data_IF_658756798323
#
_entry.id   IF_658756798323
#
_cell.length_a   1.000
_cell.length_b   1.000
_cell.length_c   1.000
_cell.angle_alpha   90.00
_cell.angle_beta   90.00
_cell.angle_gamma   90.00
#
_symmetry.space_group_name_H-M   'P 1'
#
loop_
_entity.id
_entity.type
_entity.pdbx_description
1 polymer ?
#
# COMPACT_ATOMS: atom_id res chain seq x y z
N UNK A 1 -59.83 -24.91 -18.60
CA UNK A 1 -60.77 -25.17 -17.16
C UNK A 1 -59.98 -26.35 -16.18
N UNK A 2 -59.35 -25.86 -15.06
CA UNK A 2 -58.73 -26.53 -14.31
C UNK A 2 -59.80 -26.58 -13.42
N UNK A 3 -60.26 -28.08 -13.02
CA UNK A 3 -61.03 -28.54 -11.89
C UNK A 3 -60.18 -28.30 -10.58
N UNK A 4 -60.85 -28.05 -9.76
CA UNK A 4 -60.68 -27.99 -8.62
C UNK A 4 -60.14 -29.27 -7.88
N UNK A 5 -59.60 -29.54 -7.65
CA UNK A 5 -59.40 -31.34 -6.64
C UNK A 5 -60.39 -31.22 -5.47
N UNK A 6 -61.59 -31.99 -5.19
CA UNK A 6 -62.17 -31.92 -4.44
C UNK A 6 -61.31 -32.53 -2.68
N UNK A 7 -60.44 -33.15 -3.16
CA UNK A 7 -59.82 -33.92 -2.35
C UNK A 7 -58.59 -33.37 -1.09
N UNK A 8 -58.38 -32.17 -1.32
CA UNK A 8 -57.89 -31.22 -0.32
C UNK A 8 -58.44 -31.12 1.17
N UNK A 9 -58.45 -32.58 1.12
CA UNK A 9 -58.57 -33.13 2.92
C UNK A 9 -58.02 -32.05 3.52
N UNK A 10 -58.54 -31.28 4.44
CA UNK A 10 -58.85 -30.43 5.45
C UNK A 10 -58.07 -30.80 7.11
N UNK A 11 -57.17 -31.92 6.70
CA UNK A 11 -56.43 -32.42 7.36
C UNK A 11 -54.72 -31.49 7.45
N UNK A 12 -54.52 -30.28 7.47
CA UNK A 12 -53.66 -29.68 8.35
C UNK A 12 -54.19 -29.17 9.53
N UNK A 13 -54.38 -30.23 10.81
CA UNK A 13 -54.43 -29.37 12.13
C UNK A 13 -53.50 -28.25 11.79
N UNK A 14 -53.78 -27.17 12.42
CA UNK A 14 -53.10 -26.27 12.27
C UNK A 14 -52.47 -26.36 13.73
N UNK A 15 -50.79 -26.84 13.57
CA UNK A 15 -50.01 -26.64 14.55
C UNK A 15 -49.65 -25.29 15.40
N UNK A 16 -50.06 -25.40 16.91
CA UNK A 16 -50.47 -24.34 17.28
C UNK A 16 -48.97 -23.55 16.99
N UNK A 17 -49.93 -22.15 16.70
CA UNK A 17 -48.21 -21.19 16.37
C UNK A 17 -47.46 -21.12 17.38
N UNK A 18 -46.27 -21.03 16.53
CA UNK A 18 -45.10 -21.26 17.57
C UNK A 18 -45.36 -19.95 18.46
N UNK A 19 -45.43 -20.43 19.98
CA UNK A 19 -44.87 -18.88 20.96
C UNK A 19 -43.65 -18.11 20.24
N UNK A 20 -43.96 -17.31 20.01
CA UNK A 20 -42.83 -16.36 19.42
C UNK A 20 -41.95 -15.85 20.62
N UNK A 21 -40.63 -15.44 20.78
CA UNK A 21 -39.99 -15.30 21.67
C UNK A 21 -40.22 -13.45 21.71
N UNK A 22 -40.64 -13.08 23.10
CA UNK A 22 -40.26 -11.26 22.91
C UNK A 22 -39.08 -10.69 22.16
N UNK A 23 -38.98 -9.66 21.54
CA UNK A 23 -37.59 -9.09 21.26
C UNK A 23 -37.06 -9.15 22.11
N UNK A 24 -37.65 -7.65 23.91
CA UNK A 24 -36.78 -7.31 24.99
C UNK A 24 -36.29 -8.47 25.72
N UNK A 25 -36.98 -10.12 25.77
CA UNK A 25 -36.03 -11.10 26.37
C UNK A 25 -34.52 -11.48 25.46
N UNK A 26 -34.96 -11.31 23.67
CA UNK A 26 -33.88 -12.15 22.98
C UNK A 26 -32.58 -10.65 23.12
N UNK A 27 -32.68 -9.27 23.49
CA UNK A 27 -31.98 -8.37 23.88
C UNK A 27 -31.38 -9.17 25.15
N UNK A 28 -31.96 -9.07 26.40
CA UNK A 28 -31.79 -9.14 27.34
C UNK A 28 -30.76 -10.83 27.46
N UNK A 29 -31.38 -11.65 27.09
CA UNK A 29 -30.53 -12.82 27.05
C UNK A 29 -28.69 -12.69 26.26
N UNK A 30 -29.03 -11.83 25.02
CA UNK A 30 -27.97 -11.67 24.55
C UNK A 30 -26.68 -10.76 25.47
N UNK A 31 -27.49 -9.80 26.29
CA UNK A 31 -26.84 -9.02 27.66
C UNK A 31 -26.08 -10.22 28.64
N UNK A 32 -26.76 -11.40 29.02
CA UNK A 32 -26.29 -12.21 29.93
C UNK A 32 -25.26 -12.86 29.62
N UNK A 33 -25.38 -13.74 28.15
CA UNK A 33 -24.84 -14.16 27.01
C UNK A 33 -23.20 -13.50 27.04
N UNK A 34 -22.95 -12.07 27.19
CA UNK A 34 -22.23 -11.15 26.74
C UNK A 34 -21.18 -11.46 28.29
N UNK A 35 -22.03 -11.02 29.50
CA UNK A 35 -21.39 -11.37 30.51
C UNK A 35 -20.76 -12.37 30.98
N UNK A 36 -21.65 -13.40 30.91
CA UNK A 36 -21.17 -15.08 30.50
C UNK A 36 -20.00 -15.63 29.59
N UNK A 37 -19.76 -14.81 28.29
CA UNK A 37 -18.58 -15.45 27.46
C UNK A 37 -17.79 -14.53 27.40
N UNK A 38 -17.72 -13.39 27.88
CA UNK A 38 -16.43 -12.52 28.15
C UNK A 38 -15.38 -13.09 28.45
N UNK A 39 -15.51 -13.02 29.84
CA UNK A 39 -13.72 -13.37 30.82
C UNK A 39 -13.97 -14.77 30.48
N UNK A 40 -14.51 -16.11 29.46
CA UNK A 40 -14.37 -17.13 29.49
C UNK A 40 -13.22 -16.69 28.05
N UNK A 41 -13.62 -15.94 27.07
CA UNK A 41 -13.19 -15.51 25.61
C UNK A 41 -11.90 -14.85 26.31
N UNK A 42 -12.14 -13.92 26.81
CA UNK A 42 -10.91 -13.05 27.37
C UNK A 42 -9.79 -13.94 28.66
N UNK A 43 -10.35 -14.73 28.96
CA UNK A 43 -8.84 -16.04 29.13
C UNK A 43 -7.81 -16.86 27.91
N UNK A 44 -9.26 -16.96 27.53
CA UNK A 44 -8.59 -17.65 25.95
C UNK A 44 -7.76 -16.66 25.30
N UNK A 45 -7.59 -15.88 25.11
CA UNK A 45 -7.11 -14.22 24.05
C UNK A 45 -5.80 -13.63 25.30
N UNK A 46 -5.89 -14.19 26.69
CA UNK A 46 -4.92 -13.43 27.30
C UNK A 46 -3.71 -13.09 27.39
N UNK A 47 -2.72 -14.47 26.48
CA UNK A 47 -1.95 -14.47 25.58
C UNK A 47 -1.42 -13.41 24.74
N UNK A 48 -2.57 -13.46 24.16
CA UNK A 48 -2.34 -12.26 23.05
C UNK A 48 -2.29 -10.97 23.42
N UNK A 49 -3.35 -10.54 24.16
CA UNK A 49 -3.70 -9.35 24.59
C UNK A 49 -2.54 -8.92 25.49
N UNK A 50 -1.55 -9.81 25.65
CA UNK A 50 -0.01 -9.30 26.74
C UNK A 50 0.70 -8.98 25.40
N UNK A 51 1.02 -9.52 24.62
CA UNK A 51 1.99 -9.32 23.36
C UNK A 51 1.42 -8.00 22.49
N UNK A 52 0.01 -7.85 22.47
CA UNK A 52 -0.17 -6.50 21.85
C UNK A 52 -0.14 -5.19 23.09
N UNK A 53 -0.20 -5.57 23.75
CA UNK A 53 0.17 -4.28 25.29
C UNK A 53 1.66 -4.66 25.01
N UNK A 54 2.39 -5.35 24.91
CA UNK A 54 4.13 -5.00 24.53
C UNK A 54 4.22 -4.07 24.07
N UNK A 55 3.95 -4.68 22.71
CA UNK A 55 4.36 -3.98 21.55
C UNK A 55 4.05 -2.70 21.12
N UNK A 56 2.69 -2.43 21.89
CA UNK A 56 2.14 -1.00 21.63
C UNK A 56 2.81 -0.02 22.77
N UNK A 57 3.40 -0.07 23.88
CA UNK A 57 4.47 0.21 24.71
C UNK A 57 5.64 0.25 24.07
N UNK A 58 6.25 -0.72 23.21
CA UNK A 58 7.44 -0.64 22.50
C UNK A 58 7.37 0.59 20.92
N UNK A 59 6.77 0.38 20.17
CA UNK A 59 6.58 0.76 18.73
C UNK A 59 5.23 1.29 18.58
N UNK A 60 4.14 2.02 18.87
CA UNK A 60 2.64 2.41 18.97
C UNK A 60 2.37 2.47 17.23
N UNK A 61 3.48 3.12 16.55
CA UNK A 61 2.60 3.19 15.33
C UNK A 61 3.63 1.73 14.11
N UNK A 62 3.59 0.69 14.58
CA UNK A 62 4.71 -0.22 14.20
C UNK A 62 3.50 -1.19 13.16
N UNK A 63 3.84 -1.40 11.76
CA UNK A 63 2.92 -2.04 10.98
C UNK A 63 2.07 -3.52 11.81
N UNK A 64 3.19 -4.24 12.80
CA UNK A 64 2.70 -5.50 13.24
C UNK A 64 1.38 -5.24 14.26
N UNK A 65 1.55 -4.23 14.88
CA UNK A 65 0.35 -4.09 16.13
C UNK A 65 -0.84 -3.76 15.40
N UNK A 66 -0.89 -3.47 13.90
CA UNK A 66 -2.03 -3.60 13.32
C UNK A 66 -2.51 -5.04 13.29
N UNK A 67 -1.43 -6.12 12.55
CA UNK A 67 -1.41 -6.79 12.03
C UNK A 67 -2.31 -7.61 13.21
N UNK A 68 -1.74 -7.59 14.62
CA UNK A 68 -2.01 -8.33 15.78
C UNK A 68 -3.67 -8.25 16.19
N UNK A 69 -3.71 -6.91 16.22
CA UNK A 69 -4.95 -6.39 16.73
C UNK A 69 -6.52 -6.89 15.60
N UNK A 70 -6.06 -7.37 14.19
CA UNK A 70 -6.74 -7.60 13.18
C UNK A 70 -6.99 -9.42 14.10
N UNK A 71 -5.65 -9.67 13.93
CA UNK A 71 -5.78 -11.60 14.63
C UNK A 71 -6.61 -11.73 15.53
N UNK A 72 -6.63 -10.45 16.50
CA UNK A 72 -7.16 -10.55 17.84
C UNK A 72 -8.57 -10.74 17.66
N UNK A 73 -9.13 -9.73 16.69
CA UNK A 73 -10.92 -9.56 16.49
C UNK A 73 -10.94 -10.89 15.69
N UNK A 74 -10.39 -11.55 14.61
CA UNK A 74 -10.42 -12.86 13.97
C UNK A 74 -10.59 -13.76 15.27
N UNK A 75 -9.59 -13.87 16.36
CA UNK A 75 -9.42 -14.55 17.59
C UNK A 75 -10.93 -14.73 18.25
N UNK A 76 -11.08 -13.68 18.53
CA UNK A 76 -12.31 -13.08 19.22
C UNK A 76 -13.88 -13.52 18.76
N UNK A 77 -14.28 -13.21 17.13
CA UNK A 77 -15.36 -13.77 16.45
C UNK A 77 -15.56 -14.87 16.24
N UNK A 78 -14.31 -15.80 16.35
CA UNK A 78 -13.83 -17.58 15.73
C UNK A 78 -14.50 -17.92 17.42
N UNK A 79 -13.85 -17.59 18.07
CA UNK A 79 -14.08 -18.25 19.58
C UNK A 79 -15.81 -18.31 20.05
N UNK A 80 -16.30 -17.11 19.68
CA UNK A 80 -17.67 -16.70 20.04
C UNK A 80 -18.50 -17.34 19.07
N UNK A 81 -18.30 -17.26 17.64
CA UNK A 81 -18.94 -18.26 16.81
C UNK A 81 -18.81 -19.39 17.40
N UNK A 82 -18.05 -20.21 17.64
CA UNK A 82 -17.79 -21.63 18.18
C UNK A 82 -18.35 -21.89 19.44
N UNK A 83 -18.40 -21.03 20.37
CA UNK A 83 -18.85 -21.36 21.79
C UNK A 83 -20.82 -21.32 21.86
N UNK A 84 -20.86 -20.11 21.10
CA UNK A 84 -22.35 -20.26 20.52
C UNK A 84 -22.55 -21.27 19.85
N UNK A 85 -22.39 -21.63 18.85
CA UNK A 85 -23.01 -22.70 17.93
C UNK A 85 -22.72 -23.95 18.93
N UNK A 86 -21.25 -24.40 19.48
CA UNK A 86 -21.61 -25.20 20.84
C UNK A 86 -22.67 -25.25 21.46
N UNK A 87 -23.53 -23.87 22.31
CA UNK A 87 -24.39 -24.15 22.90
C UNK A 87 -25.77 -24.55 22.58
N UNK A 88 -25.53 -23.72 21.04
CA UNK A 88 -27.03 -23.82 20.52
C UNK A 88 -27.32 -25.27 20.13
N UNK A 89 -26.28 -26.26 19.55
CA UNK A 89 -25.91 -27.92 19.39
C UNK A 89 -26.65 -28.36 20.43
N UNK A 90 -26.13 -27.99 21.85
CA UNK A 90 -26.11 -28.93 22.53
C UNK A 90 -27.38 -28.81 23.70
N UNK A 91 -27.73 -27.69 23.71
CA UNK A 91 -28.90 -26.90 24.53
C UNK A 91 -30.11 -26.38 24.15
N UNK A 92 -29.46 -26.00 22.42
CA UNK A 92 -31.02 -25.74 21.91
C UNK A 92 -31.23 -24.08 21.96
N UNK A 93 -30.37 -23.70 22.53
CA UNK A 93 -30.15 -21.83 22.80
C UNK A 93 -28.92 -21.81 24.01
N UNK A 94 -28.32 -20.72 24.19
CA UNK A 94 -27.61 -19.84 24.42
C UNK A 94 -27.61 -19.46 26.04
N UNK A 95 -26.62 -19.73 27.02
CA UNK A 95 -27.37 -19.70 27.90
C UNK A 95 -27.94 -18.82 28.92
N UNK A 96 -27.75 -17.26 27.96
CA UNK A 96 -28.65 -16.44 28.30
C UNK A 96 -30.16 -16.60 28.14
N UNK A 97 -30.20 -17.20 26.58
CA UNK A 97 -31.92 -17.56 26.22
C UNK A 97 -32.32 -18.44 27.23
N UNK A 98 -31.56 -19.56 28.08
CA UNK A 98 -31.94 -20.65 28.71
C UNK A 98 -32.56 -20.19 29.97
N UNK A 99 -31.53 -19.29 30.23
CA UNK A 99 -32.33 -18.62 31.48
C UNK A 99 -33.32 -17.59 31.75
N UNK A 100 -33.83 -17.25 30.27
CA UNK A 100 -34.92 -16.35 30.10
C UNK A 100 -36.06 -17.30 29.64
N UNK A 101 -35.71 -18.48 29.18
CA UNK A 101 -36.52 -19.52 28.89
C UNK A 101 -36.92 -19.69 27.49
N UNK A 102 -36.27 -19.43 26.75
CA UNK A 102 -36.07 -19.17 25.12
C UNK A 102 -35.35 -20.56 24.43
N UNK A 103 -35.43 -21.01 23.53
CA UNK A 103 -35.09 -21.98 22.94
C UNK A 103 -35.46 -21.53 21.18
N UNK A 104 -34.16 -22.34 20.62
CA UNK A 104 -34.18 -22.39 19.30
C UNK A 104 -34.45 -23.34 18.76
N UNK A 105 -35.41 -23.58 17.67
CA UNK A 105 -35.58 -24.60 17.13
C UNK A 105 -35.49 -24.50 15.41
N UNK A 106 -35.49 -25.80 14.80
CA UNK A 106 -35.40 -25.55 13.49
C UNK A 106 -36.77 -25.54 12.35
N UNK A 107 -36.50 -25.16 11.51
CA UNK A 107 -37.94 -24.62 10.33
C UNK A 107 -37.81 -25.34 9.49
N UNK A 108 -38.55 -26.09 9.04
CA UNK A 108 -40.47 -26.24 9.30
C UNK A 108 -40.57 -27.12 10.40
N UNK A 109 -39.61 -28.19 11.01
CA UNK A 109 -39.60 -29.35 11.81
C UNK A 109 -40.22 -28.71 12.73
N UNK A 110 -39.55 -28.06 13.49
CA UNK A 110 -39.80 -27.37 14.58
C UNK A 110 -38.69 -28.27 16.12
N UNK A 111 -37.51 -29.10 15.18
CA UNK A 111 -37.17 -29.76 15.90
C UNK A 111 -35.97 -28.91 16.47
N UNK A 112 -35.11 -30.09 16.90
CA UNK A 112 -33.72 -29.71 17.65
C UNK A 112 -32.77 -29.00 16.44
N UNK A 113 -31.66 -27.95 16.75
CA UNK A 113 -31.32 -27.50 15.87
C UNK A 113 -29.97 -28.42 15.34
N UNK A 114 -29.15 -28.48 13.93
CA UNK A 114 -28.04 -29.54 14.10
C UNK A 114 -26.85 -27.91 13.99
N UNK A 115 -25.59 -29.05 14.09
CA UNK A 115 -24.48 -28.30 14.31
C UNK A 115 -24.35 -27.31 13.40
N UNK A 116 -24.40 -27.86 12.06
CA UNK A 116 -24.09 -26.98 10.97
C UNK A 116 -25.01 -25.76 10.82
N UNK A 117 -26.36 -25.76 10.94
CA UNK A 117 -27.47 -25.06 11.40
C UNK A 117 -27.06 -24.11 12.41
N UNK A 118 -26.49 -24.62 13.53
CA UNK A 118 -26.00 -23.77 14.79
C UNK A 118 -24.70 -22.69 14.22
N UNK A 119 -23.88 -23.31 13.75
CA UNK A 119 -22.63 -22.20 13.19
C UNK A 119 -22.73 -21.55 12.41
N UNK A 120 -23.95 -21.86 11.46
CA UNK A 120 -23.92 -20.92 9.96
C UNK A 120 -25.01 -20.02 10.99
N UNK A 121 -25.52 -19.76 11.87
CA UNK A 121 -26.52 -19.12 12.46
C UNK A 121 -25.45 -18.17 13.27
N UNK A 122 -24.85 -18.79 14.26
CA UNK A 122 -24.26 -18.15 15.04
C UNK A 122 -23.16 -16.99 13.89
N UNK A 123 -22.24 -17.53 13.17
CA UNK A 123 -21.82 -16.67 11.92
C UNK A 123 -22.20 -15.67 11.33
N UNK A 124 -23.54 -16.08 10.80
CA UNK A 124 -24.22 -14.63 10.25
C UNK A 124 -24.44 -13.86 11.33
N UNK A 125 -25.29 -14.52 12.83
CA UNK A 125 -25.54 -13.31 13.81
C UNK A 125 -23.78 -12.32 14.06
N UNK A 126 -22.66 -13.11 14.00
CA UNK A 126 -21.50 -11.95 14.06
C UNK A 126 -21.23 -11.20 13.28
N UNK A 127 -21.48 -11.73 11.76
CA UNK A 127 -21.48 -11.23 10.64
C UNK A 127 -22.33 -9.52 10.63
N UNK A 128 -23.14 -10.11 11.29
CA UNK A 128 -24.30 -9.11 10.91
C UNK A 128 -24.40 -7.86 12.03
N UNK A 129 -23.23 -8.12 13.03
CA UNK A 129 -23.17 -6.95 14.24
C UNK A 129 -22.53 -5.70 14.27
N UNK A 130 -21.73 -5.85 13.13
CA UNK A 130 -21.36 -4.29 12.20
C UNK A 130 -22.20 -3.30 11.88
N UNK A 131 -23.14 -3.86 11.44
CA UNK A 131 -24.58 -3.20 10.71
C UNK A 131 -25.55 -3.48 11.50
N UNK A 132 -25.90 -3.83 12.59
CA UNK A 132 -26.74 -3.17 13.35
C UNK A 132 -28.36 -3.61 12.64
N UNK A 133 -28.67 -3.35 11.06
CA UNK A 133 -29.72 -3.31 10.93
C UNK A 133 -30.56 -5.03 10.30
N UNK A 134 -29.41 -5.84 10.24
CA UNK A 134 -30.14 -7.04 10.31
C UNK A 134 -30.19 -7.45 11.32
N UNK A 135 -29.98 -7.27 12.66
CA UNK A 135 -30.47 -7.52 13.80
C UNK A 135 -32.18 -7.12 13.96
N UNK A 136 -32.08 -5.82 13.38
CA UNK A 136 -33.51 -4.66 13.06
C UNK A 136 -34.97 -5.60 12.26
N UNK A 137 -34.10 -6.48 11.53
CA UNK A 137 -35.36 -7.23 10.46
C UNK A 137 -36.31 -7.72 11.70
N UNK A 138 -35.78 -8.42 12.70
CA UNK A 138 -36.64 -8.82 14.10
C UNK A 138 -37.60 -8.15 14.25
N UNK A 139 -38.02 -6.73 13.47
CA UNK A 139 -39.24 -6.37 13.81
C UNK A 139 -40.12 -6.13 12.28
N UNK A 140 -38.84 -6.40 11.14
CA UNK A 140 -40.18 -6.61 10.00
C UNK A 140 -40.69 -7.73 9.37
N UNK A 141 -40.24 -9.02 10.05
CA UNK A 141 -40.85 -10.28 9.90
C UNK A 141 -41.82 -10.68 11.10
N UNK A 142 -43.20 -11.22 9.97
CA UNK A 142 -44.51 -11.44 10.61
C UNK A 142 -43.94 -12.38 12.10
N UNK A 143 -42.88 -13.22 11.47
CA UNK A 143 -43.07 -14.40 12.87
C UNK A 143 -41.96 -13.88 13.48
N UNK A 144 -40.67 -12.75 13.21
CA UNK A 144 -40.17 -11.94 14.45
C UNK A 144 -38.46 -12.52 14.42
N UNK A 145 -38.28 -13.10 13.08
CA UNK A 145 -37.16 -13.71 12.27
C UNK A 145 -35.89 -12.76 11.33
N UNK A 146 -35.03 -12.80 12.81
CA UNK A 146 -34.31 -11.94 12.59
C UNK A 146 -33.02 -12.54 11.26
N UNK A 147 -32.42 -11.73 10.58
CA UNK A 147 -31.62 -12.10 9.43
C UNK A 147 -31.15 -13.52 9.50
N UNK A 148 -30.10 -13.61 10.27
CA UNK A 148 -29.38 -14.79 10.75
C UNK A 148 -30.57 -16.23 10.67
N UNK A 149 -31.38 -15.94 11.34
CA UNK A 149 -32.44 -16.67 11.89
C UNK A 149 -33.25 -16.87 10.34
N UNK A 150 -33.37 -16.14 9.52
CA UNK A 150 -33.90 -16.62 8.10
C UNK A 150 -33.34 -17.31 7.35
N UNK A 151 -31.76 -16.98 7.26
CA UNK A 151 -30.88 -17.58 6.91
C UNK A 151 -30.27 -18.62 6.94
N UNK A 152 -30.38 -19.10 8.21
CA UNK A 152 -30.14 -20.44 8.71
C UNK A 152 -31.19 -21.36 8.91
N UNK A 153 -32.73 -20.94 8.71
CA UNK A 153 -33.90 -21.34 9.07
C UNK A 153 -34.29 -22.27 10.71
N UNK A 154 -34.07 -21.28 11.21
CA UNK A 154 -34.03 -21.30 12.34
C UNK A 154 -35.54 -20.53 12.88
N UNK A 155 -35.86 -20.49 13.95
CA UNK A 155 -37.16 -19.70 14.79
C UNK A 155 -36.73 -19.80 16.52
N UNK A 156 -36.85 -18.57 17.08
CA UNK A 156 -36.37 -18.48 18.59
C UNK A 156 -38.24 -18.39 19.13
N UNK A 157 -38.20 -19.53 19.99
CA UNK A 157 -39.29 -19.86 20.46
C UNK A 157 -38.99 -19.41 22.12
N UNK A 158 -40.42 -19.15 23.13
CA UNK A 158 -40.28 -19.01 24.43
C UNK A 158 -41.10 -20.26 24.96
N UNK A 159 -40.75 -21.05 26.01
CA UNK A 159 -41.16 -21.58 26.56
C UNK A 159 -42.31 -21.01 27.81
N UNK A 160 -42.20 -19.84 27.96
CA UNK A 160 -43.35 -19.13 28.73
C UNK A 160 -44.91 -19.24 27.94
N UNK A 161 -45.64 -19.33 28.92
CA UNK A 161 -47.05 -19.44 28.68
C UNK A 161 -47.71 -18.19 28.22
N UNK A 162 -46.65 -16.94 27.58
CA UNK A 162 -47.37 -15.83 26.55
C UNK A 162 -46.63 -15.71 25.86
N UNK A 163 -46.75 -15.80 24.51
CA UNK A 163 -45.75 -16.09 23.14
C UNK A 163 -46.07 -14.38 22.83
N UNK A 164 -45.77 -13.72 21.63
CA UNK A 164 -45.50 -12.01 21.43
C UNK A 164 -46.61 -12.81 20.24
N UNK A 165 -47.03 -11.96 19.90
CA UNK A 165 -48.41 -11.69 18.77
C UNK A 165 -47.19 -10.97 17.40
N UNK A 166 -46.16 -10.56 17.20
CA UNK A 166 -45.86 -10.55 15.95
C UNK A 166 -45.56 -8.65 15.95
N UNK A 167 -44.79 -8.44 15.55
CA UNK A 167 -44.61 -6.58 15.07
C UNK A 167 -45.95 -6.11 14.55
N UNK A 168 -46.13 -4.88 14.75
CA UNK A 168 -47.70 -4.04 14.98
C UNK A 168 -47.18 -3.31 13.48
N UNK A 169 -48.07 -3.77 12.82
CA UNK A 169 -47.94 -2.64 10.97
C UNK A 169 -46.99 -1.49 11.05
N UNK A 170 -47.34 -0.38 12.35
CA UNK A 170 -46.51 0.58 12.46
C UNK A 170 -45.06 0.68 12.91
N UNK A 171 -44.68 -0.57 13.60
CA UNK A 171 -43.35 -0.84 14.18
C UNK A 171 -42.44 -1.23 12.58
N UNK A 172 -43.48 -2.32 11.99
CA UNK A 172 -42.99 -2.86 10.68
C UNK A 172 -42.26 -1.49 9.34
N UNK A 173 -43.37 -0.53 9.11
CA UNK A 173 -43.05 0.30 8.16
C UNK A 173 -42.42 1.33 8.91
N UNK A 174 -42.22 1.42 10.17
CA UNK A 174 -41.19 2.15 10.28
C UNK A 174 -39.60 1.80 10.47
N UNK A 175 -39.46 0.89 10.77
CA UNK A 175 -38.27 0.11 11.11
C UNK A 175 -37.60 -0.32 9.56
N UNK A 176 -38.70 -0.33 8.09
CA UNK A 176 -38.79 -0.76 6.54
C UNK A 176 -38.18 0.22 6.34
N UNK A 177 -38.91 1.63 6.51
CA UNK A 177 -38.55 2.82 5.83
C UNK A 177 -36.92 3.10 6.76
N UNK A 178 -36.75 2.92 7.64
CA UNK A 178 -35.30 3.58 8.96
C UNK A 178 -34.01 2.39 7.98
N UNK A 179 -34.71 1.42 7.29
CA UNK A 179 -33.66 0.41 6.65
C UNK A 179 -33.08 1.01 5.40
N UNK A 180 -34.06 1.69 4.89
CA UNK A 180 -33.90 2.11 3.38
C UNK A 180 -32.98 3.37 3.77
N UNK A 181 -33.44 3.89 4.67
CA UNK A 181 -32.42 5.32 4.70
C UNK A 181 -30.90 5.05 4.82
N UNK A 182 -30.78 3.93 6.32
CA UNK A 182 -29.52 3.68 6.42
C UNK A 182 -29.05 2.87 5.27
N UNK A 183 -29.48 1.64 4.43
CA UNK A 183 -28.93 1.80 3.41
C UNK A 183 -27.96 2.66 2.00
N UNK A 184 -28.97 3.52 1.96
CA UNK A 184 -28.85 4.64 1.06
C UNK A 184 -27.74 5.32 1.61
N UNK A 185 -27.33 5.94 3.40
CA UNK A 185 -26.47 6.33 3.72
C UNK A 185 -25.17 5.51 3.99
N UNK A 186 -25.21 3.91 3.96
CA UNK A 186 -24.20 3.07 3.60
C UNK A 186 -23.23 3.38 2.03
N UNK A 187 -24.18 3.22 1.41
CA UNK A 187 -23.98 3.34 0.05
C UNK A 187 -23.42 5.10 -0.68
N UNK A 188 -23.85 5.66 0.11
CA UNK A 188 -23.49 7.73 0.13
C UNK A 188 -22.07 6.94 0.53
N UNK A 189 -21.68 6.52 1.59
CA UNK A 189 -20.39 6.56 2.49
C UNK A 189 -19.41 5.27 2.10
N UNK A 190 -19.89 4.59 1.30
CA UNK A 190 -18.76 4.15 0.66
C UNK A 190 -18.22 4.60 -0.50
N UNK A 191 -19.00 5.14 -1.57
CA UNK A 191 -19.33 5.95 -2.49
C UNK A 191 -17.98 7.06 -2.83
N UNK A 192 -18.18 7.99 -1.40
CA UNK A 192 -17.75 9.32 -0.90
C UNK A 192 -15.88 8.16 -0.40
N UNK A 193 -15.83 7.22 0.22
CA UNK A 193 -14.59 6.14 0.64
C UNK A 193 -13.84 5.76 -0.59
N UNK A 194 -14.33 5.08 -1.93
CA UNK A 194 -13.66 4.73 -2.80
C UNK A 194 -13.22 6.16 -3.55
N UNK A 195 -14.06 7.34 -3.93
CA UNK A 195 -13.55 8.38 -4.30
C UNK A 195 -12.33 9.02 -3.47
N UNK A 196 -12.39 8.86 -2.21
CA UNK A 196 -11.47 9.47 -1.53
C UNK A 196 -9.69 8.35 -1.58
N UNK A 197 -10.15 7.12 -2.12
CA UNK A 197 -9.16 5.78 -1.99
C UNK A 197 -8.76 6.46 -3.49
N UNK A 198 -9.28 6.41 -4.24
CA UNK A 198 -9.01 6.54 -5.40
C UNK A 198 -8.35 8.18 -5.76
N UNK A 199 -8.37 9.11 -5.04
CA UNK A 199 -7.64 10.44 -5.04
C UNK A 199 -6.65 10.14 -4.16
N UNK A 200 -6.58 9.35 -2.93
CA UNK A 200 -4.99 9.11 -2.16
C UNK A 200 -4.76 8.24 -3.14
N UNK A 201 -5.03 6.98 -4.06
CA UNK A 201 -4.14 6.39 -5.16
C UNK A 201 -3.37 7.25 -6.14
N UNK A 202 -4.21 7.89 -6.86
CA UNK A 202 -3.71 8.79 -7.73
C UNK A 202 -2.85 10.09 -7.47
N UNK A 203 -2.85 10.47 -6.21
CA UNK A 203 -2.13 11.36 -5.34
C UNK A 203 -0.45 10.90 -5.77
N UNK A 204 0.22 10.15 -6.29
CA UNK A 204 1.39 9.55 -6.55
C UNK A 204 2.60 9.94 -6.10
N UNK A 205 2.04 11.03 -5.26
CA UNK A 205 3.23 12.87 -4.11
C UNK A 205 3.38 11.89 -2.78
N UNK A 206 2.14 10.88 -2.59
CA UNK A 206 2.01 10.40 -0.97
C UNK A 206 3.63 9.30 -0.91
N UNK A 207 4.01 8.40 -1.73
CA UNK A 207 5.22 7.82 -2.03
C UNK A 207 6.58 8.32 -1.74
N UNK A 208 6.26 9.60 -2.54
CA UNK A 208 7.87 10.19 -2.56
C UNK A 208 8.02 10.93 -1.31
N UNK A 209 7.12 11.73 -0.78
CA UNK A 209 7.33 12.70 0.57
C UNK A 209 7.44 11.63 1.48
N UNK A 210 6.43 10.87 1.88
CA UNK A 210 6.76 9.23 2.77
C UNK A 210 8.06 8.58 2.85
N UNK A 211 8.27 8.52 1.13
CA UNK A 211 10.27 8.06 0.88
C UNK A 211 11.10 9.34 2.06
N UNK A 212 10.50 10.50 1.31
CA UNK A 212 11.53 11.51 2.08
C UNK A 212 11.70 11.98 3.57
N UNK A 213 10.41 11.33 4.05
CA UNK A 213 10.46 11.75 5.37
C UNK A 213 11.07 10.61 6.14
N UNK A 214 11.08 8.86 5.19
CA UNK A 214 11.85 7.75 5.74
C UNK A 214 13.08 8.03 5.79
N UNK A 215 13.86 8.96 5.48
CA UNK A 215 15.08 9.19 4.71
C UNK A 215 15.57 8.16 3.87
N UNK A 216 14.71 8.18 3.13
CA UNK A 216 15.37 6.95 1.77
C UNK A 216 15.52 7.25 0.41
N UNK A 217 15.63 8.89 0.49
CA UNK A 217 15.69 9.70 -0.66
C UNK A 217 17.18 10.16 -0.23
N UNK A 218 18.20 10.52 -1.51
CA UNK A 218 19.32 11.05 -1.58
C UNK A 218 18.59 12.49 -1.22
N UNK A 219 19.80 13.11 -0.25
CA UNK A 219 19.19 13.99 0.47
C UNK A 219 19.99 15.32 -0.92
N UNK A 220 21.18 14.92 -1.30
CA UNK A 220 22.00 15.58 -2.00
C UNK A 220 20.93 16.49 -3.38
N UNK A 221 19.78 15.75 -3.20
CA UNK A 221 18.96 16.09 -4.91
C UNK A 221 17.47 16.57 -4.47
N UNK A 222 17.52 18.09 -5.11
CA UNK A 222 16.57 18.56 -4.58
C UNK A 222 15.04 17.98 -5.02
N UNK A 223 14.46 18.08 -3.97
CA UNK A 223 13.00 17.11 -4.20
C UNK A 223 11.97 17.97 -5.08
N UNK A 224 12.58 18.64 -5.82
CA UNK A 224 11.54 19.77 -6.77
C UNK A 224 11.56 18.75 -7.99
N UNK A 225 13.17 17.99 -8.69
CA UNK A 225 13.07 17.61 -9.72
C UNK A 225 12.42 15.68 -9.44
N UNK A 226 11.73 15.27 -10.29
CA UNK A 226 11.39 14.23 -10.94
C UNK A 226 11.41 13.53 -12.00
N UNK A 227 11.15 12.13 -11.43
CA UNK A 227 11.29 11.13 -12.81
C UNK A 227 12.84 11.64 -13.45
N UNK A 228 13.00 11.43 -14.67
CA UNK A 228 14.47 10.54 -15.39
C UNK A 228 15.15 11.95 -14.91
N UNK A 229 14.59 13.07 -15.08
CA UNK A 229 15.84 14.29 -14.60
C UNK A 229 16.71 14.03 -13.01
N UNK A 230 15.56 13.79 -11.82
CA UNK A 230 15.32 13.36 -10.97
C UNK A 230 17.09 12.53 -10.93
N UNK A 231 16.69 11.31 -11.42
CA UNK A 231 17.39 9.84 -12.00
C UNK A 231 18.92 10.28 -12.32
N UNK A 232 18.95 11.20 -13.41
CA UNK A 232 20.06 11.21 -13.80
C UNK A 232 20.89 12.76 -12.86
N UNK A 233 20.01 13.74 -12.19
CA UNK A 233 21.02 14.48 -11.75
C UNK A 233 21.63 13.41 -10.31
N UNK A 234 20.90 12.33 -9.58
CA UNK A 234 21.92 11.35 -8.83
C UNK A 234 22.92 10.65 -9.91
N UNK A 235 22.60 10.24 -10.87
CA UNK A 235 23.70 9.85 -11.78
C UNK A 235 24.94 10.37 -11.68
N UNK A 236 25.09 11.40 -11.97
CA UNK A 236 25.84 12.71 -11.89
C UNK A 236 26.32 12.95 -10.91
N UNK A 237 26.05 13.27 -9.82
CA UNK A 237 26.59 13.72 -8.71
C UNK A 237 26.73 12.30 -8.22
N UNK A 238 26.57 11.32 -8.10
CA UNK A 238 27.30 9.91 -7.62
C UNK A 238 28.62 10.41 -9.09
N UNK A 239 28.66 10.35 -10.29
CA UNK A 239 29.77 10.21 -10.69
C UNK A 239 30.75 11.40 -10.72
N UNK A 240 29.90 12.07 -9.82
CA UNK A 240 30.83 13.57 -9.37
C UNK A 240 31.88 12.90 -7.73
N UNK A 241 31.21 11.79 -7.24
CA UNK A 241 31.44 11.41 -6.07
C UNK A 241 30.87 12.23 -5.17
N UNK A 242 29.77 12.68 -5.03
CA UNK A 242 29.08 13.39 -4.52
C UNK A 242 27.79 12.74 -3.58
N UNK A 243 27.54 11.71 -4.27
CA UNK A 243 26.47 10.81 -3.70
C UNK A 243 26.76 9.31 -3.76
N UNK A 244 26.42 8.63 -2.47
CA UNK A 244 26.91 7.21 -1.84
C UNK A 244 26.17 6.17 -2.79
N UNK A 245 26.80 4.96 -3.37
CA UNK A 245 26.34 3.99 -3.78
C UNK A 245 24.90 3.27 -3.70
N UNK A 246 24.76 3.33 -2.12
CA UNK A 246 23.57 3.07 -1.65
C UNK A 246 21.83 4.19 -1.96
N UNK A 247 22.37 4.78 -2.22
CA UNK A 247 21.86 6.55 -2.70
C UNK A 247 21.24 6.23 -4.39
N UNK A 248 22.17 6.09 -5.00
CA UNK A 248 21.97 5.77 -6.44
C UNK A 248 21.13 4.33 -6.60
N UNK A 249 21.30 3.13 -5.98
CA UNK A 249 20.95 2.13 -6.28
C UNK A 249 19.46 2.12 -5.61
N UNK A 250 19.60 2.55 -4.57
CA UNK A 250 17.60 3.11 -3.68
C UNK A 250 16.96 4.03 -5.00
N UNK A 251 17.44 4.97 -5.56
CA UNK A 251 16.63 5.79 -6.29
C UNK A 251 16.32 5.43 -8.06
N UNK A 252 17.16 4.17 -7.73
CA UNK A 252 17.05 3.34 -9.34
C UNK A 252 15.91 2.47 -9.06
N UNK A 253 16.11 2.19 -7.85
CA UNK A 253 15.50 1.07 -7.67
C UNK A 253 13.73 1.48 -8.01
N UNK A 254 13.79 2.80 -7.14
CA UNK A 254 12.44 3.80 -7.06
C UNK A 254 11.96 3.87 -8.58
N UNK A 255 12.90 4.45 -9.35
CA UNK A 255 12.60 4.29 -10.62
C UNK A 255 12.48 3.28 -11.66
N UNK A 256 12.38 2.05 -11.87
CA UNK A 256 12.41 0.80 -11.97
C UNK A 256 10.83 0.44 -11.76
N UNK A 257 10.21 0.49 -10.16
CA UNK A 257 9.25 0.53 -10.06
C UNK A 257 7.85 1.64 -10.58
N UNK A 258 8.26 2.72 -10.07
CA UNK A 258 7.63 3.88 -10.72
C UNK A 258 7.06 4.44 -12.37
N UNK A 259 8.26 4.25 -13.03
CA UNK A 259 8.26 5.11 -14.68
C UNK A 259 8.11 4.09 -15.57
N UNK A 260 7.66 4.94 -16.83
CA UNK A 260 7.96 4.33 -18.04
C UNK A 260 9.08 3.94 -18.58
N UNK A 261 8.94 3.29 -19.77
CA UNK A 261 10.12 2.69 -20.57
C UNK A 261 11.43 3.65 -20.47
N UNK A 262 11.16 4.96 -20.95
CA UNK A 262 12.94 5.85 -20.77
C UNK A 262 13.12 6.23 -19.58
N UNK A 263 12.46 6.04 -18.15
CA UNK A 263 12.86 5.87 -16.75
C UNK A 263 13.34 4.45 -16.66
N UNK A 264 13.08 3.17 -16.71
CA UNK A 264 13.56 2.12 -16.81
C UNK A 264 14.73 1.85 -17.38
N UNK A 265 15.29 2.39 -18.38
CA UNK A 265 16.42 2.54 -18.92
C UNK A 265 17.49 3.23 -18.44
N UNK A 266 17.37 4.48 -17.69
CA UNK A 266 18.45 5.05 -17.00
C UNK A 266 18.40 4.54 -15.83
N UNK A 267 17.23 3.64 -15.10
CA UNK A 267 17.33 2.95 -13.84
C UNK A 267 17.93 1.89 -13.90
N UNK A 268 18.44 1.57 -15.16
CA UNK A 268 19.09 0.08 -15.40
C UNK A 268 20.81 0.64 -15.43
N UNK A 269 20.83 1.95 -16.28
CA UNK A 269 22.03 2.60 -16.47
C UNK A 269 22.56 2.91 -14.51
N UNK A 270 21.47 3.32 -13.57
CA UNK A 270 22.23 3.78 -12.54
C UNK A 270 22.56 2.52 -12.02
N UNK A 271 21.56 1.29 -11.69
CA UNK A 271 21.99 0.07 -11.65
C UNK A 271 23.12 -0.66 -11.52
N UNK A 272 23.94 -0.70 -13.04
CA UNK A 272 24.69 -0.70 -13.79
C UNK A 272 26.04 -0.02 -13.24
N UNK A 273 25.92 1.31 -12.88
CA UNK A 273 26.93 1.95 -12.19
C UNK A 273 26.97 1.58 -10.75
N UNK A 274 25.67 1.79 -10.47
CA UNK A 274 26.36 1.24 -8.77
C UNK A 274 26.75 -0.11 -8.39
N UNK A 275 26.71 -1.34 -9.22
CA UNK A 275 27.02 -2.35 -8.92
C UNK A 275 28.51 -2.95 -8.73
N UNK A 276 28.97 -3.59 -7.65
CA UNK A 276 30.72 -3.77 -7.54
C UNK A 276 30.94 -4.56 -8.44
N UNK A 277 30.16 -6.05 -8.66
CA UNK A 277 30.44 -6.84 -9.70
C UNK A 277 30.68 -6.62 -11.25
N UNK A 278 31.53 -6.48 -11.78
CA UNK A 278 31.74 -6.58 -13.36
C UNK A 278 30.50 -7.01 -14.24
N UNK A 279 30.56 -8.33 -13.82
CA UNK A 279 29.19 -9.39 -14.37
C UNK A 279 27.76 -8.80 -14.32
N UNK A 280 27.77 -8.49 -13.18
CA UNK A 280 26.44 -7.86 -12.55
C UNK A 280 26.25 -6.53 -13.62
N UNK A 281 27.39 -5.14 -13.13
CA UNK A 281 27.38 -4.63 -13.97
C UNK A 281 27.22 -4.51 -15.67
N UNK A 282 27.24 -5.31 -16.02
CA UNK A 282 27.37 -5.87 -17.46
C UNK A 282 25.71 -6.17 -17.99
N UNK A 283 25.43 -6.83 -17.07
CA UNK A 283 24.07 -7.14 -17.63
C UNK A 283 23.26 -5.96 -17.35
N UNK A 284 23.42 -5.52 -16.16
CA UNK A 284 21.94 -3.57 -16.08
C UNK A 284 22.24 -3.12 -17.41
N UNK A 285 23.72 -2.88 -17.24
CA UNK A 285 24.18 -1.78 -18.95
C UNK A 285 23.49 -2.37 -20.12
N UNK A 286 23.69 -3.47 -20.50
CA UNK A 286 23.34 -4.64 -21.06
C UNK A 286 21.39 -4.30 -21.37
N UNK A 287 20.53 -4.26 -20.25
CA UNK A 287 19.35 -4.35 -19.83
C UNK A 287 19.15 -2.80 -20.31
N UNK A 288 19.70 -1.99 -19.94
CA UNK A 288 19.24 -0.35 -20.33
C UNK A 288 19.41 -0.31 -21.82
N UNK A 289 20.15 -0.71 -22.67
CA UNK A 289 20.31 -0.51 -23.63
C UNK A 289 18.76 -1.61 -24.33
N UNK A 290 18.67 -2.77 -23.93
CA UNK A 290 17.19 -3.53 -24.52
C UNK A 290 15.61 -2.79 -24.38
N UNK A 291 15.63 -1.82 -22.95
CA UNK A 291 15.07 -1.49 -22.73
C UNK A 291 14.56 -0.08 -24.20
N UNK A 292 15.88 0.46 -24.27
CA UNK A 292 15.71 1.80 -25.55
C UNK A 292 17.21 1.59 -25.73
N UNK A 293 16.98 0.78 -27.12
CA UNK A 293 18.11 0.89 -27.86
C UNK A 293 19.08 2.11 -28.53
N UNK A 294 18.24 3.10 -28.67
CA UNK A 294 18.47 4.50 -29.29
C UNK A 294 18.50 5.56 -28.25
N UNK A 295 17.95 5.32 -27.12
CA UNK A 295 17.90 6.12 -25.98
C UNK A 295 19.41 6.25 -25.28
N UNK A 296 19.13 7.96 -24.85
CA UNK A 296 20.62 8.72 -23.71
C UNK A 296 21.07 7.01 -23.05
N UNK A 297 20.39 6.86 -22.33
CA UNK A 297 20.54 5.54 -21.30
C UNK A 297 21.62 4.97 -21.86
N UNK A 298 21.33 3.83 -23.10
CA UNK A 298 22.13 2.97 -23.64
C UNK A 298 23.49 3.50 -24.09
N UNK A 299 22.90 5.07 -24.70
CA UNK A 299 24.90 5.17 -25.01
C UNK A 299 25.69 5.31 -24.21
N UNK A 300 25.08 6.24 -22.94
CA UNK A 300 25.99 5.71 -21.26
C UNK A 300 26.16 4.67 -21.02
N UNK A 301 25.69 3.76 -21.25
CA UNK A 301 25.75 2.21 -20.55
C UNK A 301 26.83 1.83 -21.85
N UNK A 302 26.76 2.29 -23.25
CA UNK A 302 28.00 1.41 -24.20
C UNK A 302 29.37 2.71 -23.81
N UNK A 303 28.88 3.99 -23.63
CA UNK A 303 30.13 4.34 -23.09
C UNK A 303 30.80 3.97 -21.91
N UNK A 304 30.31 3.58 -20.88
CA UNK A 304 30.52 3.21 -19.32
C UNK A 304 31.45 1.53 -19.42
N UNK A 305 30.63 0.88 -20.69
CA UNK A 305 31.24 -0.32 -21.09
C UNK A 305 32.59 -0.18 -21.69
N UNK A 306 32.55 0.65 -22.74
CA UNK A 306 33.56 0.35 -23.91
C UNK A 306 34.91 1.03 -23.00
N UNK A 307 35.76 0.43 -23.53
CA UNK A 307 37.46 0.95 -23.63
C UNK A 307 37.97 1.68 -24.90
N UNK A 308 37.08 2.43 -25.92
CA UNK A 308 37.64 2.59 -27.02
C UNK A 308 37.78 3.92 -27.03
N UNK A 309 38.83 4.36 -27.64
CA UNK A 309 39.33 5.59 -27.62
C UNK A 309 38.65 6.74 -28.44
N UNK A 310 37.62 6.17 -29.34
CA UNK A 310 36.97 6.84 -29.85
C UNK A 310 35.05 6.86 -28.99
N UNK A 311 34.63 6.47 -27.75
CA UNK A 311 33.86 6.24 -27.26
C UNK A 311 32.59 7.78 -26.55
N UNK A 312 33.60 8.72 -26.84
CA UNK A 312 33.28 10.29 -26.71
C UNK A 312 32.76 10.57 -28.08
N UNK A 313 32.22 10.41 -28.79
CA UNK A 313 31.94 10.08 -30.43
C UNK A 313 30.43 10.10 -29.68
N UNK A 314 30.28 9.09 -29.23
CA UNK A 314 28.68 8.24 -29.22
C UNK A 314 27.92 9.38 -28.19
N UNK A 315 28.23 9.89 -27.12
CA UNK A 315 27.58 10.76 -26.27
C UNK A 315 27.38 11.69 -27.26
N UNK A 316 28.62 12.42 -27.89
CA UNK A 316 28.66 13.83 -28.47
C UNK A 316 27.33 13.32 -29.96
N UNK A 317 26.89 12.25 -30.35
CA UNK A 317 26.03 12.04 -31.09
C UNK A 317 24.73 11.99 -30.91
N UNK A 318 24.68 12.05 -29.53
CA UNK A 318 23.20 11.95 -29.17
C UNK A 318 22.50 13.47 -27.67
N UNK A 319 23.90 14.92 -28.20
CA UNK A 319 23.57 15.54 -28.37
C UNK A 319 23.49 16.21 -26.80
N UNK A 320 23.95 15.89 -25.73
CA UNK A 320 24.65 16.07 -24.76
C UNK A 320 23.55 16.78 -23.48
N UNK A 321 22.36 16.03 -24.02
CA UNK A 321 21.27 16.45 -23.39
C UNK A 321 20.84 16.43 -22.05
N UNK A 322 21.51 15.30 -21.32
CA UNK A 322 22.13 14.51 -19.88
C UNK A 322 22.61 15.57 -19.10
N UNK A 323 22.73 15.85 -17.86
CA UNK A 323 23.78 16.07 -17.15
C UNK A 323 25.14 14.88 -16.56
N UNK A 324 24.52 13.69 -16.75
CA UNK A 324 25.23 12.46 -17.11
C UNK A 324 26.18 12.49 -18.23
N UNK A 325 25.68 12.73 -19.20
CA UNK A 325 26.71 12.52 -20.18
C UNK A 325 27.68 13.83 -20.04
N UNK A 326 27.09 15.16 -20.19
CA UNK A 326 28.44 15.95 -19.67
C UNK A 326 29.71 15.71 -18.09
N UNK A 327 28.95 15.43 -17.54
CA UNK A 327 29.79 14.75 -16.82
C UNK A 327 30.67 13.66 -17.21
N UNK A 328 30.61 13.08 -17.55
CA UNK A 328 31.46 11.72 -18.23
C UNK A 328 32.16 12.38 -19.38
N UNK A 329 31.97 13.13 -20.30
CA UNK A 329 32.70 13.73 -21.12
C UNK A 329 33.74 14.73 -20.43
N UNK A 330 33.18 15.75 -19.99
CA UNK A 330 34.12 16.34 -18.94
C UNK A 330 35.56 15.60 -18.35
N UNK A 331 34.87 13.86 -17.37
CA UNK A 331 36.34 13.61 -17.35
C UNK A 331 37.05 12.93 -18.36
N UNK A 332 36.05 12.51 -19.26
CA UNK A 332 37.47 11.87 -20.40
C UNK A 332 37.99 12.93 -21.17
N UNK A 333 37.49 14.37 -21.25
CA UNK A 333 38.29 15.04 -22.22
C UNK A 333 39.66 15.90 -21.23
N UNK A 334 39.34 15.91 -20.11
CA UNK A 334 40.56 16.13 -19.17
C UNK A 334 41.37 14.76 -19.24
N UNK A 335 41.46 13.82 -19.30
CA UNK A 335 41.88 12.65 -19.08
C UNK A 335 42.41 12.30 -20.50
N UNK A 336 42.17 12.81 -21.69
CA UNK A 336 42.84 12.46 -23.21
C UNK A 336 43.70 13.75 -23.06
N UNK A 337 43.41 15.16 -22.51
CA UNK A 337 44.65 16.34 -22.65
C UNK A 337 43.20 17.54 -23.82
N UNK A 338 42.36 17.20 -23.95
CA UNK A 338 41.60 17.70 -24.55
C UNK A 338 40.84 18.96 -24.26
N UNK A 339 41.32 20.21 -23.35
CA UNK A 339 41.61 20.85 -22.41
C UNK A 339 40.64 22.07 -22.61
N UNK A 340 40.70 22.28 -23.47
CA UNK A 340 39.84 23.52 -24.82
C UNK A 340 37.92 23.15 -24.25
N UNK A 341 37.64 21.95 -24.66
CA UNK A 341 36.51 21.14 -24.94
C UNK A 341 36.30 20.53 -23.10
N UNK A 342 37.23 20.62 -22.18
CA UNK A 342 37.25 20.27 -21.00
C UNK A 342 36.60 22.06 -20.55
N UNK A 343 37.12 22.83 -20.45
CA UNK A 343 37.24 24.23 -20.18
C UNK A 343 35.88 24.44 -20.59
N UNK A 344 34.94 24.48 -21.63
CA UNK A 344 33.79 24.64 -22.04
C UNK A 344 33.11 23.97 -21.22
N UNK A 345 33.04 22.82 -20.98
CA UNK A 345 31.84 21.77 -20.37
C UNK A 345 31.98 22.34 -18.71
N UNK A 346 33.46 22.73 -18.03
CA UNK A 346 33.48 22.98 -16.94
C UNK A 346 32.23 24.66 -16.67
N UNK A 347 32.77 25.72 -17.94
CA UNK A 347 31.90 26.49 -17.77
C UNK A 347 30.27 26.34 -18.13
N UNK A 348 30.12 25.10 -18.92
CA UNK A 348 28.55 24.87 -19.00
C UNK A 348 27.72 24.91 -17.51
N UNK A 349 28.83 23.54 -17.23
CA UNK A 349 28.08 22.88 -15.49
C UNK A 349 28.02 23.70 -14.48
N UNK A 350 28.89 24.58 -14.58
CA UNK A 350 28.66 25.54 -13.41
C UNK A 350 27.49 26.03 -13.08
N UNK A 351 26.61 26.34 -14.39
CA UNK A 351 25.38 26.81 -14.37
C UNK A 351 24.46 25.94 -13.18
N UNK A 352 24.82 24.75 -12.83
CA UNK A 352 24.22 23.48 -12.46
C UNK A 352 24.67 23.23 -10.77
N UNK A 353 23.76 24.06 -9.73
CA UNK A 353 23.64 24.27 -8.92
C UNK A 353 24.53 22.33 -8.09
N UNK A 354 25.15 22.59 -6.68
CA UNK A 354 25.47 21.27 -6.27
C UNK A 354 26.93 20.88 -6.72
N UNK A 355 27.60 20.73 -7.84
CA UNK A 355 28.61 20.30 -8.82
C UNK A 355 29.99 21.50 -8.18
N UNK A 356 29.45 22.97 -7.48
CA UNK A 356 30.91 23.48 -7.35
C UNK A 356 31.90 23.11 -6.90
N UNK A 357 32.14 22.29 -5.87
CA UNK A 357 33.22 21.17 -5.40
C UNK A 357 33.97 20.32 -6.28
N UNK A 358 33.46 19.74 -7.12
CA UNK A 358 33.93 18.83 -8.47
C UNK A 358 34.53 19.61 -9.68
N UNK A 359 33.27 20.79 -9.66
CA UNK A 359 33.84 21.21 -11.00
C UNK A 359 35.55 21.76 -10.38
N UNK A 360 35.58 22.70 -9.21
CA UNK A 360 36.74 23.11 -8.65
C UNK A 360 37.82 22.03 -8.65
N UNK A 361 37.77 20.85 -8.33
CA UNK A 361 38.91 20.33 -8.27
C UNK A 361 39.33 19.87 -10.14
N UNK A 362 38.04 19.64 -10.82
CA UNK A 362 38.45 19.35 -12.34
C UNK A 362 38.82 20.78 -13.16
N UNK A 363 38.60 21.79 -12.96
CA UNK A 363 39.14 23.11 -13.39
C UNK A 363 40.25 23.39 -12.52
N UNK A 364 40.96 22.82 -11.39
CA UNK A 364 42.39 23.09 -11.38
C UNK A 364 43.01 21.68 -11.93
N UNK A 365 42.62 20.74 -12.11
CA UNK A 365 43.16 19.78 -12.51
C UNK A 365 43.36 20.05 -14.61
N UNK A 366 42.26 20.47 -14.58
CA UNK A 366 42.59 21.00 -16.20
C UNK A 366 43.86 21.90 -16.19
N UNK A 367 44.17 23.19 -15.82
CA UNK A 367 45.15 24.13 -15.37
C UNK A 367 45.85 23.79 -15.24
N UNK A 368 46.35 22.78 -14.57
CA UNK A 368 47.82 21.86 -13.99
C UNK A 368 48.05 21.34 -15.43
N UNK A 369 46.95 20.34 -16.07
CA UNK A 369 47.46 20.07 -17.60
C UNK A 369 47.63 21.11 -18.36
N UNK A 370 47.27 22.30 -18.62
CA UNK A 370 47.39 23.31 -19.45
C UNK A 370 49.04 23.71 -19.60
N UNK A 371 49.40 24.09 -17.87
CA UNK A 371 50.67 24.29 -17.42
C UNK A 371 52.14 23.73 -17.94
N UNK A 372 51.27 22.15 -17.85
CA UNK A 372 52.26 20.99 -18.40
C UNK A 372 53.04 21.14 -19.84
N UNK A 373 51.52 21.44 -20.41
CA UNK A 373 51.81 21.05 -21.97
C UNK A 373 52.76 22.31 -22.08
N UNK A 374 52.54 23.39 -22.14
CA UNK A 374 53.18 24.41 -22.02
C UNK A 374 54.71 24.47 -21.65
N UNK A 375 54.80 23.58 -20.24
CA UNK A 375 56.63 23.42 -20.20
C UNK A 375 57.20 22.34 -21.33
N UNK A 376 56.37 21.80 -21.78
CA UNK A 376 57.24 20.67 -23.12
C UNK A 376 56.70 20.92 -24.42
N UNK A 377 56.38 22.25 -24.51
CA UNK A 377 56.10 22.24 -26.24
C UNK A 377 55.80 23.73 -26.40
N UNK A 378 55.63 24.46 -28.03
CA UNK A 378 55.64 25.51 -28.24
C UNK A 378 54.35 25.60 -28.24
N UNK A 379 53.24 26.00 -27.56
CA UNK A 379 51.87 26.08 -27.91
C UNK A 379 51.68 27.78 -28.69
N UNK A 380 51.09 27.77 -29.36
CA UNK A 380 50.76 29.41 -30.05
C UNK A 380 49.88 29.93 -29.68
N UNK A 381 50.70 31.48 -29.42
CA UNK A 381 50.27 32.22 -28.31
C UNK A 381 48.79 32.88 -28.81
N UNK A 382 47.87 32.32 -29.16
CA UNK A 382 46.51 33.03 -29.76
C UNK A 382 45.60 31.50 -28.99
N UNK A 383 46.27 30.81 -27.73
CA UNK A 383 45.41 29.44 -27.80
C UNK A 383 44.01 30.03 -26.94
N UNK A 384 42.97 29.08 -27.05
CA UNK A 384 42.10 29.57 -26.38
C UNK A 384 42.26 29.32 -24.77
N UNK A 385 43.11 28.33 -24.51
CA UNK A 385 43.60 27.77 -23.05
C UNK A 385 44.32 28.71 -22.48
N UNK A 386 45.13 30.06 -23.33
CA UNK A 386 45.24 31.24 -22.16
C UNK A 386 44.27 32.13 -22.40
N UNK A 387 43.50 32.25 -22.22
CA UNK A 387 41.97 32.67 -21.54
C UNK A 387 41.62 32.06 -20.43
N UNK A 388 41.44 30.22 -21.02
CA UNK A 388 41.46 29.52 -19.35
C UNK A 388 42.34 29.61 -18.06
N UNK A 389 43.66 29.97 -18.60
CA UNK A 389 44.21 30.03 -17.79
C UNK A 389 44.24 31.41 -16.99
N UNK A 390 43.91 32.39 -17.64
CA UNK A 390 43.87 33.46 -16.89
C UNK A 390 42.55 34.10 -16.40
N UNK A 391 40.96 33.28 -16.69
CA UNK A 391 40.09 33.20 -16.30
C UNK A 391 40.16 32.68 -14.72
N UNK A 392 41.08 31.69 -14.74
CA UNK A 392 41.32 30.83 -13.24
C UNK A 392 42.01 31.71 -12.94
N UNK A 393 42.92 31.99 -13.04
CA UNK A 393 44.57 33.14 -12.57
C UNK A 393 43.34 34.42 -11.67
N UNK A 394 42.72 35.03 -12.12
CA UNK A 394 41.48 36.32 -11.81
C UNK A 394 40.77 35.57 -11.07
N UNK A 395 40.13 34.32 -11.65
CA UNK A 395 39.31 33.69 -10.18
C UNK A 395 39.95 33.58 -8.74
N UNK A 396 41.39 33.27 -8.64
CA UNK A 396 41.92 32.65 -7.42
C UNK A 396 42.87 33.77 -7.40
N UNK A 397 42.81 34.85 -7.44
CA UNK A 397 43.89 35.60 -7.21
C UNK A 397 45.10 35.62 -6.98
N UNK A 398 45.56 34.30 -8.07
CA UNK A 398 46.72 34.53 -8.43
C UNK A 398 47.58 34.98 -8.85
N UNK A 399 48.33 35.89 -8.68
CA UNK A 399 49.46 36.85 -9.30
C UNK A 399 51.00 36.33 -9.28
#
# INVERSE_FOLDING_TARGET
MVYPDPDFEESKAHSPLPRLAPVMDRLLAFLIDFLIFSPVIGLAISGLLKEIRTLLLLNPESPEAGVLWILLVIAVVALAIFSEALCLSLMGGSPGQRFLHLRVRSLPDQGPIDFVQALSRAALWWLSLPWVMPLLSVYTHPLRRAFHDRASDTLVVTDRGVGDLGPLPLEREFFLSWSRMFLILVLFGATLSVLRLQDLISQRHFTQQAMSEAGELCLEVPAELAGVRRLDRVVATFLAGGADKECLDHEADLMLWSAGSAGKAFAYLAKGLAADESDVSTVYLNKACEVESKGEACALARFASSTEESRSSLLRAQGLSTLTSRVLLLRENVDRGELASAAALIRDLRAEKGFEDYLSREEVRTVWKIRESKRQGRTPASSELDEVQRDFEERYELQ
#
